data_IF_521711157470
#
_entry.id   IF_521711157470
#
_cell.length_a   1.000
_cell.length_b   1.000
_cell.length_c   1.000
_cell.angle_alpha   90.00
_cell.angle_beta   90.00
_cell.angle_gamma   90.00
#
_symmetry.space_group_name_H-M   'P 1'
#
loop_
_entity.id
_entity.type
_entity.pdbx_description
1 polymer ?
#
# COMPACT_ATOMS: atom_id res chain seq x y z
N UNK A 1 37.07 -12.12 12.70
CA UNK A 1 36.29 -10.83 11.76
C UNK A 1 35.45 -11.26 11.07
N UNK A 2 34.79 -11.00 10.72
CA UNK A 2 33.92 -11.18 9.21
C UNK A 2 34.75 -10.35 7.69
N UNK A 3 35.01 -10.89 6.89
CA UNK A 3 36.12 -10.35 5.86
C UNK A 3 35.22 -9.85 5.37
N UNK A 4 35.58 -8.19 5.02
CA UNK A 4 35.35 -7.30 3.90
C UNK A 4 34.48 -7.97 2.51
N UNK A 5 33.55 -7.93 2.24
CA UNK A 5 32.93 -8.41 1.07
C UNK A 5 33.16 -6.73 0.17
N UNK A 6 34.09 -6.71 -0.42
CA UNK A 6 33.47 -5.16 -1.41
C UNK A 6 33.26 -5.99 -2.78
N UNK A 7 31.76 -5.60 -3.10
CA UNK A 7 31.94 -5.45 -4.60
C UNK A 7 32.08 -4.27 -6.13
N UNK A 8 32.50 -4.65 -6.77
CA UNK A 8 32.51 -3.69 -7.82
C UNK A 8 30.77 -3.64 -8.45
N UNK A 9 30.40 -2.75 -8.75
CA UNK A 9 29.46 -2.33 -9.54
C UNK A 9 28.66 -3.69 -10.35
N UNK A 10 29.45 -3.88 -11.23
CA UNK A 10 29.59 -5.22 -12.69
C UNK A 10 29.52 -6.23 -11.83
N UNK A 11 29.99 -6.48 -10.67
CA UNK A 11 30.47 -8.06 -9.78
C UNK A 11 28.65 -8.11 -8.96
N UNK A 12 28.07 -6.87 -8.43
CA UNK A 12 27.05 -6.53 -8.16
C UNK A 12 25.50 -7.08 -9.05
N UNK A 13 25.93 -6.35 -9.76
CA UNK A 13 25.12 -6.30 -11.19
C UNK A 13 24.99 -7.45 -11.93
N UNK A 14 26.11 -8.52 -11.84
CA UNK A 14 26.07 -9.81 -12.67
C UNK A 14 25.48 -10.90 -11.65
N UNK A 15 25.14 -10.73 -10.20
CA UNK A 15 24.56 -11.65 -9.51
C UNK A 15 23.02 -11.23 -9.17
N UNK A 16 22.64 -10.48 -9.85
CA UNK A 16 21.43 -9.60 -9.65
C UNK A 16 19.92 -10.28 -10.75
N UNK A 17 18.74 -9.96 -10.02
CA UNK A 17 17.70 -10.74 -10.66
C UNK A 17 17.01 -9.33 -11.30
N UNK A 18 17.32 -8.32 -11.03
CA UNK A 18 17.16 -6.66 -11.65
C UNK A 18 15.49 -6.93 -11.75
N UNK A 19 14.71 -8.07 -11.78
CA UNK A 19 13.39 -7.98 -12.06
C UNK A 19 12.64 -8.29 -10.60
N UNK A 20 11.54 -8.47 -10.54
CA UNK A 20 10.45 -8.78 -9.08
C UNK A 20 10.88 -10.07 -9.39
N UNK A 21 11.53 -11.09 -8.54
CA UNK A 21 11.15 -12.18 -8.79
C UNK A 21 9.54 -12.98 -8.26
N UNK A 22 9.20 -13.77 -8.75
CA UNK A 22 7.42 -14.80 -8.88
C UNK A 22 7.34 -14.39 -7.78
N UNK A 23 7.78 -15.28 -6.53
CA UNK A 23 7.53 -15.35 -5.34
C UNK A 23 7.24 -13.94 -4.67
N UNK A 24 8.34 -13.01 -4.91
CA UNK A 24 7.64 -11.48 -3.76
C UNK A 24 6.25 -11.17 -4.58
N UNK A 25 6.14 -11.25 -5.97
CA UNK A 25 4.72 -10.77 -6.60
C UNK A 25 3.88 -11.26 -6.28
N UNK A 26 3.52 -12.86 -6.02
CA UNK A 26 3.01 -13.29 -5.39
C UNK A 26 2.72 -12.76 -4.05
N UNK A 27 3.62 -12.81 -3.01
CA UNK A 27 3.26 -12.11 -1.69
C UNK A 27 2.63 -10.67 -1.66
N UNK A 28 2.80 -10.02 -2.78
CA UNK A 28 2.65 -8.43 -2.71
C UNK A 28 1.19 -8.75 -3.47
N UNK A 29 0.66 -9.53 -4.14
CA UNK A 29 -0.55 -9.92 -4.62
C UNK A 29 -1.46 -10.37 -3.24
N UNK A 30 -1.27 -10.85 -2.55
CA UNK A 30 -1.61 -11.57 -1.24
C UNK A 30 -2.18 -10.45 -0.35
N UNK A 31 -1.19 -9.17 -0.14
CA UNK A 31 -1.16 -8.08 0.50
C UNK A 31 -1.96 -6.80 0.02
N UNK A 32 -2.28 -6.95 -1.54
CA UNK A 32 -3.18 -6.27 -2.64
C UNK A 32 -4.42 -6.43 -2.26
N UNK A 33 -5.59 -4.95 -2.45
CA UNK A 33 -6.73 -5.53 -2.49
C UNK A 33 -7.33 -5.12 -4.20
N UNK A 34 -6.16 -4.61 -5.06
CA UNK A 34 -6.95 -5.06 -6.73
C UNK A 34 -7.17 -6.19 -7.07
N UNK A 35 -6.50 -6.98 -6.88
CA UNK A 35 -6.60 -8.53 -7.83
C UNK A 35 -8.21 -8.88 -7.55
N UNK A 36 -8.04 -8.57 -5.94
CA UNK A 36 -9.69 -9.05 -5.42
C UNK A 36 -10.84 -7.44 -6.28
N UNK A 37 -10.58 -6.78 -6.52
CA UNK A 37 -11.63 -6.13 -7.29
C UNK A 37 -11.49 -5.94 -8.35
N UNK A 38 -10.18 -6.42 -9.14
CA UNK A 38 -10.32 -6.92 -10.78
C UNK A 38 -11.16 -7.75 -10.93
N UNK A 39 -11.12 -9.20 -10.21
CA UNK A 39 -12.13 -10.08 -10.35
C UNK A 39 -13.64 -10.16 -9.85
N UNK A 40 -13.90 -9.22 -9.24
CA UNK A 40 -15.56 -8.33 -9.28
C UNK A 40 -15.77 -7.53 -9.73
N UNK A 41 -15.42 -6.85 -10.49
CA UNK A 41 -15.09 -5.73 -11.10
C UNK A 41 -16.78 -6.02 -12.09
N UNK A 42 -17.00 -6.81 -13.06
CA UNK A 42 -17.72 -7.15 -13.98
C UNK A 42 -19.26 -7.43 -13.52
N UNK A 43 -19.40 -7.98 -12.19
CA UNK A 43 -20.53 -8.15 -11.04
C UNK A 43 -20.79 -6.98 -10.61
N UNK A 44 -19.87 -5.98 -10.14
CA UNK A 44 -20.00 -4.85 -9.48
C UNK A 44 -20.92 -4.02 -10.71
N UNK A 45 -20.29 -3.49 -12.36
CA UNK A 45 -20.79 -3.55 -13.38
C UNK A 45 -21.98 -3.68 -13.57
N UNK A 46 -22.40 -4.90 -13.50
CA UNK A 46 -23.57 -5.69 -13.44
C UNK A 46 -24.62 -5.37 -12.54
N UNK A 47 -24.40 -5.23 -11.55
CA UNK A 47 -25.29 -4.48 -10.40
C UNK A 47 -25.73 -3.27 -10.70
N UNK A 48 -24.55 -1.93 -11.06
CA UNK A 48 -24.82 -0.41 -11.24
C UNK A 48 -25.87 -0.92 -12.81
N UNK A 49 -25.64 -1.55 -13.26
CA UNK A 49 -25.95 -1.52 -15.12
C UNK A 49 -27.45 -1.86 -14.98
N UNK A 50 -27.90 -2.82 -13.98
CA UNK A 50 -29.12 -3.18 -13.43
C UNK A 50 -30.34 -2.78 -12.86
N UNK A 51 -29.57 -1.70 -11.87
CA UNK A 51 -30.02 -0.79 -11.24
C UNK A 51 -31.17 0.34 -11.97
N UNK A 52 -32.12 0.78 -11.96
CA UNK A 52 -32.72 1.56 -12.24
C UNK A 52 -32.49 2.63 -11.78
N UNK A 53 -31.80 3.88 -12.90
CA UNK A 53 -31.53 4.77 -12.48
C UNK A 53 -32.42 5.74 -12.46
N UNK A 54 -33.70 6.12 -12.43
CA UNK A 54 -35.14 6.16 -11.32
C UNK A 54 -35.45 6.21 -9.79
N UNK A 55 -34.83 5.04 -9.47
CA UNK A 55 -35.05 4.71 -8.42
C UNK A 55 -33.41 4.27 -7.61
N UNK A 56 -33.14 4.68 -7.38
CA UNK A 56 -31.58 4.84 -6.46
C UNK A 56 -31.27 3.94 -5.30
N UNK A 57 -32.48 3.84 -4.48
CA UNK A 57 -32.58 2.70 -3.76
C UNK A 57 -32.73 0.89 -4.19
N UNK A 58 -32.86 1.01 -5.39
CA UNK A 58 -32.61 -0.34 -6.71
C UNK A 58 -31.39 -1.00 -6.48
N UNK A 59 -30.55 -0.19 -6.69
CA UNK A 59 -28.53 -0.65 -6.04
C UNK A 59 -28.48 -2.00 -5.25
N UNK A 60 -29.40 -1.44 -4.64
CA UNK A 60 -29.54 -2.20 -3.03
C UNK A 60 -30.18 -4.08 -3.02
N UNK A 61 -31.45 -3.68 -3.90
CA UNK A 61 -32.07 -5.15 -4.54
C UNK A 61 -31.28 -5.59 -5.12
N UNK A 62 -30.90 -4.85 -6.35
CA UNK A 62 -29.91 -5.87 -7.15
C UNK A 62 -28.46 -6.28 -6.33
N UNK A 63 -28.12 -5.98 -5.64
CA UNK A 63 -27.08 -6.07 -4.45
C UNK A 63 -27.24 -7.48 -3.66
N UNK A 64 -28.13 -7.72 -3.39
CA UNK A 64 -29.34 -8.65 -2.43
C UNK A 64 -29.07 -9.62 -3.87
N UNK A 65 -30.08 -9.58 -4.69
CA UNK A 65 -30.42 -10.56 -5.36
C UNK A 65 -28.93 -11.15 -6.15
N UNK A 66 -28.19 -10.37 -6.25
CA UNK A 66 -26.33 -10.58 -6.72
C UNK A 66 -25.78 -11.85 -5.70
N UNK A 67 -26.12 -11.29 -4.27
CA UNK A 67 -25.41 -12.09 -3.39
C UNK A 67 -24.07 -11.04 -3.45
N UNK A 68 -23.73 -9.86 -3.54
CA UNK A 68 -22.70 -9.06 -3.44
C UNK A 68 -22.07 -8.52 -2.06
N UNK A 69 -20.82 -9.01 -1.99
CA UNK A 69 -20.67 -8.31 -0.32
C UNK A 69 -20.84 -6.91 -0.29
N UNK A 70 -20.87 -6.10 0.65
CA UNK A 70 -21.82 -4.92 0.84
C UNK A 70 -20.35 -4.47 1.08
N UNK A 71 -19.26 -4.90 2.18
CA UNK A 71 -18.33 -3.96 1.78
C UNK A 71 -16.90 -4.43 0.41
N UNK A 72 -17.26 -5.11 -0.43
CA UNK A 72 -16.67 -5.13 -1.76
C UNK A 72 -17.34 -4.57 -2.56
N UNK A 73 -18.57 -4.09 -2.25
CA UNK A 73 -18.83 -3.30 -2.75
C UNK A 73 -18.73 -1.81 -2.77
N UNK A 74 -19.01 -1.50 -1.57
CA UNK A 74 -18.24 -0.03 -0.89
C UNK A 74 -16.95 -0.17 -1.05
N UNK A 75 -16.12 -0.96 -1.04
CA UNK A 75 -14.29 -0.60 -1.24
C UNK A 75 -14.26 0.09 -3.41
N UNK A 76 -15.06 -1.32 -3.97
CA UNK A 76 -14.90 -0.56 -5.53
C UNK A 76 -15.25 0.87 -4.98
N UNK A 77 -16.47 1.21 -4.93
CA UNK A 77 -16.74 2.59 -4.30
C UNK A 77 -15.65 3.87 -4.28
N UNK A 78 -15.03 2.97 -3.13
CA UNK A 78 -14.02 4.00 -2.51
C UNK A 78 -12.61 4.07 -3.46
N UNK A 79 -12.50 3.17 -4.38
CA UNK A 79 -11.36 3.77 -5.37
C UNK A 79 -11.58 3.74 -6.48
N UNK A 80 -13.05 4.04 -6.96
CA UNK A 80 -13.43 4.48 -8.40
C UNK A 80 -13.46 6.24 -8.27
N UNK A 81 -14.05 6.68 -7.30
CA UNK A 81 -14.32 7.94 -6.46
C UNK A 81 -13.01 8.85 -5.70
N UNK A 82 -12.09 7.74 -5.45
CA UNK A 82 -10.84 7.84 -4.58
C UNK A 82 -11.03 9.09 -3.27
N UNK A 83 -12.16 8.02 -2.75
CA UNK A 83 -12.24 8.45 -1.29
C UNK A 83 -12.40 7.73 -0.40
N UNK A 84 -11.44 7.83 -0.07
CA UNK A 84 -10.86 6.81 1.16
C UNK A 84 -11.13 7.04 2.09
N UNK A 85 -10.81 5.84 3.04
CA UNK A 85 -11.32 6.19 4.97
C UNK A 85 -11.22 7.15 5.63
N UNK A 86 -9.92 8.10 5.19
CA UNK A 86 -9.65 9.09 5.77
C UNK A 86 -10.72 10.03 5.53
N UNK A 87 -11.16 10.71 4.34
CA UNK A 87 -12.12 11.51 3.77
C UNK A 87 -13.45 11.42 4.69
N UNK A 88 -14.12 9.76 4.68
CA UNK A 88 -15.18 9.21 5.30
C UNK A 88 -15.00 9.89 6.72
N UNK A 89 -13.68 9.64 7.49
CA UNK A 89 -13.57 9.58 8.99
C UNK A 89 -13.75 10.92 9.19
N UNK A 90 -13.20 12.05 8.44
CA UNK A 90 -13.42 14.05 8.26
C UNK A 90 -14.91 14.20 8.31
N UNK A 91 -15.60 13.40 6.97
CA UNK A 91 -17.38 13.38 7.01
C UNK A 91 -17.93 12.93 8.66
N UNK A 92 -17.72 11.89 9.18
CA UNK A 92 -18.17 11.19 9.92
C UNK A 92 -18.30 12.29 11.42
N UNK A 93 -17.11 13.17 11.81
CA UNK A 93 -16.82 13.61 12.75
C UNK A 93 -17.43 14.92 12.59
N UNK A 94 -17.67 15.43 11.52
CA UNK A 94 -18.16 16.64 11.50
C UNK A 94 -19.82 16.48 10.54
N UNK A 95 -20.21 15.39 10.90
CA UNK A 95 -21.10 15.03 10.14
C UNK A 95 -22.56 16.26 10.43
N UNK A 96 -22.72 16.59 11.61
CA UNK A 96 -24.02 17.86 11.85
C UNK A 96 -23.46 19.05 10.96
N UNK A 97 -22.61 19.38 10.90
CA UNK A 97 -21.93 20.59 10.03
C UNK A 97 -22.55 20.20 8.44
N UNK A 98 -22.49 18.89 8.10
CA UNK A 98 -22.62 18.51 6.43
C UNK A 98 -24.21 17.88 6.31
N UNK A 99 -24.67 17.76 7.36
CA UNK A 99 -25.77 17.31 7.28
C UNK A 99 -26.97 17.89 8.85
N UNK A 100 -27.09 19.14 8.92
CA UNK A 100 -27.90 19.25 10.02
C UNK A 100 -29.15 18.66 10.63
N UNK A 101 -29.71 17.98 9.89
CA UNK A 101 -30.96 17.70 9.50
C UNK A 101 -30.69 16.00 9.23
N UNK A 102 -29.45 15.65 9.32
CA UNK A 102 -29.32 14.06 9.03
C UNK A 102 -29.71 13.78 7.55
N UNK A 103 -30.41 14.69 7.05
CA UNK A 103 -30.54 14.25 5.24
C UNK A 103 -29.25 14.56 3.98
N UNK A 104 -29.74 13.37 3.61
CA UNK A 104 -28.75 14.20 1.86
C UNK A 104 -29.75 14.39 0.95
N UNK A 105 -30.09 15.20 0.48
CA UNK A 105 -30.69 16.00 -0.45
C UNK A 105 -29.78 16.46 -2.07
N UNK A 106 -29.90 15.39 -2.91
CA UNK A 106 -29.30 15.44 -3.95
C UNK A 106 -30.48 15.25 -5.73
N UNK A 107 -30.15 15.57 -6.45
CA UNK A 107 -30.35 15.50 -7.86
C UNK A 107 -30.17 14.51 -8.83
N UNK A 108 -31.56 13.96 -9.14
CA UNK A 108 -31.22 13.07 -9.97
C UNK A 108 -31.80 13.07 -11.39
N UNK A 109 -31.20 12.86 -12.32
CA UNK A 109 -32.26 13.43 -13.72
C UNK A 109 -33.72 14.28 -13.04
N UNK A 110 -33.67 15.16 -12.89
CA UNK A 110 -34.12 16.53 -12.33
C UNK A 110 -35.34 16.47 -11.32
N UNK A 111 -35.50 15.23 -11.02
CA UNK A 111 -35.72 14.37 -9.93
C UNK A 111 -35.04 15.30 -8.16
N UNK A 112 -35.09 15.72 -7.35
CA UNK A 112 -34.82 15.77 -6.01
C UNK A 112 -35.15 14.39 -5.29
N UNK A 113 -34.08 14.15 -4.81
CA UNK A 113 -34.63 12.82 -3.77
C UNK A 113 -33.63 13.55 -2.32
N UNK A 114 -34.82 12.35 -1.45
CA UNK A 114 -33.71 12.94 0.39
C UNK A 114 -33.46 11.25 0.42
N UNK A 115 -32.37 11.37 0.94
CA UNK A 115 -32.12 10.23 1.91
C UNK A 115 -31.77 10.76 3.33
N UNK A 116 -32.17 9.78 3.81
CA UNK A 116 -32.21 10.22 5.20
C UNK A 116 -30.92 8.78 5.95
N UNK A 117 -30.13 9.63 6.48
CA UNK A 117 -29.23 8.76 7.25
C UNK A 117 -29.40 7.96 8.48
N UNK A 118 -29.32 6.83 8.82
CA UNK A 118 -29.82 6.34 10.01
C UNK A 118 -28.80 5.25 10.72
N UNK A 119 -27.37 4.99 10.54
CA UNK A 119 -26.11 4.62 11.01
C UNK A 119 -25.25 5.78 10.77
N UNK A 120 -25.09 6.78 10.16
CA UNK A 120 -24.26 7.62 10.19
C UNK A 120 -24.76 8.98 10.96
N UNK A 121 -24.01 9.99 11.90
CA UNK A 121 -22.39 9.49 12.13
C UNK A 121 -22.26 7.89 13.40
N UNK A 122 -20.95 7.31 12.80
CA UNK A 122 -20.89 6.28 14.14
C UNK A 122 -20.46 6.53 15.30
N UNK A 123 -20.08 6.31 16.59
CA UNK A 123 -19.26 6.61 17.63
C UNK A 123 -17.71 5.98 16.63
N UNK A 124 -16.55 6.56 17.32
CA UNK A 124 -15.45 5.78 16.63
C UNK A 124 -15.22 6.62 15.19
N UNK A 125 -13.98 6.11 14.84
CA UNK A 125 -13.29 6.40 13.47
C UNK A 125 -13.79 5.30 12.51
N UNK A 126 -13.80 6.06 11.01
CA UNK A 126 -14.19 4.99 10.14
C UNK A 126 -13.19 4.48 9.63
N UNK A 127 -12.25 3.75 10.01
CA UNK A 127 -11.26 3.33 9.55
C UNK A 127 -11.31 1.64 8.32
N UNK A 128 -10.71 1.45 7.91
CA UNK A 128 -10.70 0.58 6.68
C UNK A 128 -11.25 -0.73 7.73
N UNK A 129 -10.71 -1.27 8.61
CA UNK A 129 -10.70 -1.99 9.77
C UNK A 129 -12.28 -2.21 10.09
N UNK A 130 -13.09 -1.24 10.21
CA UNK A 130 -14.05 -0.76 10.78
C UNK A 130 -15.37 -1.09 9.42
N UNK A 131 -14.87 -0.58 8.94
CA UNK A 131 -15.66 -1.19 7.07
C UNK A 131 -15.47 -2.23 6.42
N UNK A 132 -14.96 -2.85 7.12
CA UNK A 132 -14.03 -4.27 6.70
C UNK A 132 -13.60 -3.82 5.03
N UNK A 133 -12.92 -3.02 4.71
CA UNK A 133 -12.73 -3.00 3.29
C UNK A 133 -10.95 -2.81 3.14
N UNK A 134 -10.05 -3.18 4.35
CA UNK A 134 -9.22 -3.75 4.81
C UNK A 134 -8.63 -4.91 3.42
N UNK A 135 -7.12 -5.43 3.27
CA UNK A 135 -6.53 -6.50 2.90
C UNK A 135 -7.18 -7.97 3.50
N UNK A 136 -7.10 -7.84 4.69
CA UNK A 136 -7.77 -8.78 5.90
C UNK A 136 -8.92 -9.20 5.47
N UNK A 137 -10.07 -8.08 5.70
CA UNK A 137 -10.88 -8.54 5.82
C UNK A 137 -11.98 -8.21 4.72
N UNK A 138 -11.73 -7.75 3.44
CA UNK A 138 -12.76 -7.64 2.24
C UNK A 138 -12.90 -9.34 1.47
N UNK A 139 -12.25 -10.30 1.73
CA UNK A 139 -12.87 -11.13 1.71
C UNK A 139 -13.99 -11.94 2.71
N UNK A 140 -14.19 -11.62 3.95
CA UNK A 140 -15.36 -12.05 4.65
C UNK A 140 -16.78 -10.77 3.96
N UNK A 141 -17.45 -11.80 3.68
CA UNK A 141 -19.13 -11.20 3.44
C UNK A 141 -19.50 -10.50 3.97
N UNK A 142 -19.92 -9.25 4.15
CA UNK A 142 -20.50 -8.26 4.49
C UNK A 142 -21.58 -8.06 4.47
N UNK A 143 -22.77 -8.95 5.15
CA UNK A 143 -24.22 -8.15 4.93
C UNK A 143 -24.91 -6.75 4.77
N UNK A 144 -25.55 -6.85 3.75
CA UNK A 144 -25.90 -4.82 3.52
C UNK A 144 -26.88 -4.87 4.93
N UNK A 145 -26.46 -3.58 5.51
CA UNK A 145 -27.31 -3.07 6.72
C UNK A 145 -26.84 -1.42 6.49
N UNK A 146 -27.73 -0.72 7.25
CA UNK A 146 -27.97 0.69 7.48
C UNK A 146 -26.81 1.26 7.17
N UNK A 147 -25.70 1.01 7.90
CA UNK A 147 -24.30 1.35 7.95
C UNK A 147 -23.66 1.51 6.51
N UNK A 148 -23.75 0.41 5.82
CA UNK A 148 -23.01 0.10 4.25
C UNK A 148 -23.86 1.10 3.01
N UNK A 149 -25.34 1.06 3.51
CA UNK A 149 -26.57 1.79 2.92
C UNK A 149 -26.19 3.38 2.87
N UNK A 150 -25.61 3.81 3.86
CA UNK A 150 -25.42 5.00 4.20
C UNK A 150 -24.33 5.66 3.93
N UNK A 151 -23.05 4.93 3.79
CA UNK A 151 -22.22 5.05 3.27
C UNK A 151 -22.14 5.34 1.61
N UNK A 152 -22.61 3.94 1.07
CA UNK A 152 -22.98 3.93 -0.30
C UNK A 152 -23.40 4.69 -1.06
N UNK A 153 -24.47 5.18 -0.51
CA UNK A 153 -25.62 6.43 -1.29
C UNK A 153 -25.01 7.28 -0.91
N UNK A 154 -23.50 7.96 0.00
CA UNK A 154 -23.19 8.82 -0.02
C UNK A 154 -22.15 9.26 -1.00
N UNK A 155 -21.35 7.87 -1.33
CA UNK A 155 -20.69 8.00 -2.47
C UNK A 155 -20.91 8.20 -4.13
N UNK A 156 -22.37 7.36 -3.95
CA UNK A 156 -22.91 7.40 -5.24
C UNK A 156 -23.53 8.34 -5.76
N UNK A 157 -23.95 9.44 -4.28
CA UNK A 157 -25.15 10.31 -4.96
C UNK A 157 -24.53 11.64 -4.30
N UNK A 158 -23.64 11.73 -3.92
CA UNK A 158 -22.74 13.05 -2.29
C UNK A 158 -22.72 14.25 -3.99
N UNK A 159 -21.96 14.11 -5.29
CA UNK A 159 -22.14 14.66 -5.80
C UNK A 159 -22.78 15.19 -6.71
N UNK A 160 -24.27 15.01 -6.48
CA UNK A 160 -25.33 15.56 -7.15
C UNK A 160 -26.00 16.10 -5.42
N UNK A 161 -25.31 16.15 -4.71
CA UNK A 161 -26.48 17.09 -3.46
C UNK A 161 -26.94 18.31 -3.95
N UNK A 162 -27.73 18.91 -3.28
CA UNK A 162 -28.71 20.47 -3.84
C UNK A 162 -27.59 21.28 -2.84
N UNK A 163 -26.98 20.92 -1.38
CA UNK A 163 -26.12 21.97 -1.52
C UNK A 163 -24.50 21.66 -2.05
N UNK A 164 -24.53 22.84 -3.08
CA UNK A 164 -22.95 23.37 -3.71
C UNK A 164 -21.80 22.54 -2.35
N UNK A 165 -21.65 23.03 -1.38
CA UNK A 165 -20.73 22.92 -0.53
C UNK A 165 -20.44 21.14 -0.38
N UNK A 166 -21.59 20.20 0.21
CA UNK A 166 -21.22 19.10 -0.23
C UNK A 166 -21.00 18.63 -1.47
N UNK A 167 -21.58 18.97 -2.56
CA UNK A 167 -21.60 18.78 -4.11
C UNK A 167 -19.47 18.90 -4.45
N UNK A 168 -19.16 20.12 -3.92
CA UNK A 168 -18.18 20.33 -4.04
C UNK A 168 -17.24 18.82 -3.36
N UNK A 169 -17.12 18.47 -2.35
CA UNK A 169 -16.74 17.47 -1.22
C UNK A 169 -16.32 16.38 -2.13
N UNK A 170 -17.84 15.99 -2.49
CA UNK A 170 -17.99 14.56 -3.04
C UNK A 170 -17.59 14.87 -4.94
N UNK A 171 -17.33 15.92 -5.29
CA UNK A 171 -17.05 15.93 -6.78
C UNK A 171 -16.49 15.03 -7.53
N UNK A 172 -16.08 14.00 -6.71
CA UNK A 172 -15.63 12.81 -7.63
C UNK A 172 -15.76 11.73 -7.70
N UNK A 173 -17.64 11.65 -6.83
CA UNK A 173 -18.44 11.14 -6.26
C UNK A 173 -19.00 10.76 -7.29
N UNK A 174 -19.21 10.49 -8.69
CA UNK A 174 -19.85 10.41 -9.98
C UNK A 174 -20.27 8.98 -10.41
N UNK A 175 -19.76 7.87 -9.72
CA UNK A 175 -20.45 6.81 -10.36
C UNK A 175 -22.23 6.70 -10.33
N UNK A 176 -22.88 7.02 -8.96
CA UNK A 176 -24.29 6.96 -9.48
C UNK A 176 -25.07 7.77 -10.59
N UNK A 177 -24.30 8.74 -11.04
CA UNK A 177 -24.65 9.57 -12.51
C UNK A 177 -24.71 8.57 -14.26
N UNK A 178 -24.11 7.07 -13.81
CA UNK A 178 -23.64 5.95 -14.75
C UNK A 178 -24.70 4.77 -14.62
N UNK A 179 -25.36 4.86 -13.47
CA UNK A 179 -26.16 3.80 -12.92
C UNK A 179 -27.66 3.73 -14.26
N UNK A 180 -27.41 2.41 -15.08
CA UNK A 180 -28.20 2.06 -16.32
C UNK A 180 -27.34 2.59 -17.84
N UNK A 181 -26.22 3.16 -17.43
CA UNK A 181 -25.54 3.55 -18.46
C UNK A 181 -24.27 2.32 -19.08
N UNK A 182 -24.45 1.57 -19.52
CA UNK A 182 -23.60 0.11 -19.43
C UNK A 182 -22.02 0.15 -20.03
N UNK A 183 -22.21 1.00 -21.19
CA UNK A 183 -20.87 1.29 -21.80
C UNK A 183 -20.04 2.90 -21.13
N UNK A 184 -20.83 3.78 -20.19
CA UNK A 184 -20.06 4.65 -20.08
C UNK A 184 -19.58 4.08 -18.79
N UNK A 185 -20.23 3.39 -18.22
CA UNK A 185 -20.14 2.79 -16.51
C UNK A 185 -18.34 1.91 -17.18
N UNK A 186 -18.36 1.04 -17.98
CA UNK A 186 -17.70 -0.09 -18.32
C UNK A 186 -16.25 0.65 -18.69
N UNK A 187 -16.45 1.66 -19.20
CA UNK A 187 -15.25 2.91 -20.01
C UNK A 187 -14.65 3.39 -18.92
N UNK A 188 -15.55 4.19 -17.87
CA UNK A 188 -15.44 5.11 -16.80
C UNK A 188 -14.25 3.90 -15.79
N UNK A 189 -14.77 2.93 -15.15
CA UNK A 189 -14.26 1.77 -14.34
C UNK A 189 -13.06 1.55 -15.02
N UNK A 190 -12.98 1.02 -16.35
CA UNK A 190 -11.66 0.81 -16.87
C UNK A 190 -10.59 1.41 -17.44
N UNK A 191 -10.96 3.22 -17.08
CA UNK A 191 -10.20 3.82 -16.96
C UNK A 191 -10.08 4.18 -15.92
N UNK A 192 -10.66 4.43 -15.00
CA UNK A 192 -10.44 4.35 -13.25
C UNK A 192 -9.50 3.37 -12.96
N UNK A 193 -9.80 2.26 -13.26
CA UNK A 193 -8.69 1.06 -12.96
C UNK A 193 -7.35 1.25 -13.27
N UNK A 194 -6.90 1.79 -14.49
CA UNK A 194 -5.65 1.66 -15.06
C UNK A 194 -5.26 2.96 -14.50
N UNK A 195 -5.65 3.96 -14.38
CA UNK A 195 -5.34 5.68 -13.43
C UNK A 195 -4.85 4.78 -11.89
N UNK A 196 -5.44 3.50 -11.27
CA UNK A 196 -5.11 3.46 -9.64
C UNK A 196 -4.34 2.49 -10.18
N UNK A 197 -4.43 1.77 -10.98
CA UNK A 197 -3.04 0.34 -11.10
C UNK A 197 -1.70 1.08 -11.62
N UNK A 198 -1.69 2.66 -12.40
CA UNK A 198 -0.44 3.31 -12.15
C UNK A 198 0.11 4.38 -10.30
N UNK A 199 -0.92 4.86 -9.62
CA UNK A 199 -0.99 5.33 -8.75
C UNK A 199 -0.51 4.36 -7.83
N UNK A 200 -0.79 3.33 -7.76
CA UNK A 200 -0.91 2.04 -6.96
C UNK A 200 0.81 1.51 -7.54
N UNK A 201 0.77 1.44 -8.73
CA UNK A 201 2.45 1.28 -9.50
C UNK A 201 3.23 1.62 -8.46
N UNK A 202 3.35 3.31 -7.99
CA UNK A 202 4.16 4.00 -7.20
C UNK A 202 3.74 3.47 -5.43
N UNK A 203 2.59 2.73 -4.94
CA UNK A 203 2.31 2.41 -4.19
C UNK A 203 3.06 0.81 -3.71
N UNK A 204 2.45 0.42 -4.70
CA UNK A 204 3.18 -0.96 -5.37
C UNK A 204 4.59 -1.13 -5.19
N UNK A 205 5.70 -0.19 -5.54
CA UNK A 205 6.71 0.05 -5.39
C UNK A 205 7.55 -0.05 -4.01
N UNK A 206 6.58 0.39 -3.21
CA UNK A 206 6.53 0.34 -1.84
C UNK A 206 6.25 -0.85 -0.76
N UNK A 207 5.50 -1.43 -1.84
CA UNK A 207 4.76 -2.57 -1.46
C UNK A 207 5.25 -3.78 -1.42
N UNK A 208 6.40 -3.98 -2.53
CA UNK A 208 7.53 -4.28 -3.06
C UNK A 208 8.29 -4.29 -2.23
N UNK A 209 8.88 -2.90 -1.99
CA UNK A 209 10.24 -3.30 -1.14
C UNK A 209 9.93 -3.96 0.23
N UNK A 210 8.44 -3.36 0.80
CA UNK A 210 8.11 -4.17 2.26
C UNK A 210 8.56 -5.63 1.84
N UNK A 211 7.65 -6.13 0.31
CA UNK A 211 7.82 -7.41 0.42
C UNK A 211 8.96 -7.83 0.47
N UNK A 212 9.80 -7.37 -0.21
CA UNK A 212 11.80 -7.59 -0.03
C UNK A 212 12.12 -7.46 1.33
N UNK A 213 11.72 -6.89 2.05
CA UNK A 213 12.17 -6.82 3.52
C UNK A 213 11.59 -7.85 4.10
N UNK A 214 10.66 -8.08 4.02
CA UNK A 214 9.82 -9.47 5.04
C UNK A 214 10.66 -10.89 4.58
N UNK A 215 11.03 -10.76 2.82
CA UNK A 215 11.34 -11.97 2.70
C UNK A 215 13.02 -12.22 3.32
N UNK A 216 13.73 -11.28 2.37
CA UNK A 216 15.34 -11.47 3.55
C UNK A 216 15.09 -11.39 4.83
N UNK A 217 14.33 -10.99 5.88
CA UNK A 217 14.19 -11.09 7.53
C UNK A 217 13.87 -12.36 7.44
N UNK A 218 12.55 -13.30 6.93
CA UNK A 218 12.09 -14.43 6.72
C UNK A 218 13.20 -15.69 6.41
N UNK A 219 13.87 -15.13 4.73
CA UNK A 219 15.34 -16.05 4.48
C UNK A 219 16.30 -16.16 5.94
N UNK A 220 16.67 -14.93 6.37
CA UNK A 220 17.77 -14.78 7.34
C UNK A 220 17.30 -15.26 8.98
N UNK A 221 16.36 -15.37 9.36
CA UNK A 221 16.06 -16.13 10.70
C UNK A 221 15.76 -17.65 10.63
N UNK A 222 15.21 -18.06 8.84
CA UNK A 222 15.28 -19.42 8.71
C UNK A 222 16.68 -19.80 8.76
N UNK A 223 17.41 -19.19 8.16
CA UNK A 223 18.81 -19.90 7.96
C UNK A 223 20.04 -19.72 9.12
N UNK A 224 19.80 -18.65 9.69
CA UNK A 224 20.73 -18.27 10.76
C UNK A 224 20.10 -19.54 12.05
N UNK A 225 21.25 -19.60 13.22
CA UNK A 225 20.67 -20.27 14.16
C UNK A 225 19.88 -19.40 15.30
N UNK A 226 19.55 -20.50 16.56
CA UNK A 226 18.94 -19.59 17.55
C UNK A 226 19.72 -18.76 18.32
N UNK A 227 20.96 -18.50 18.18
CA UNK A 227 21.59 -17.44 18.98
C UNK A 227 21.52 -16.08 17.96
N UNK A 228 20.84 -15.91 17.22
CA UNK A 228 21.06 -15.32 16.19
C UNK A 228 19.61 -14.33 16.47
N UNK A 229 19.54 -12.80 16.41
CA UNK A 229 18.10 -11.63 16.92
C UNK A 229 18.00 -11.40 15.52
N UNK A 230 17.01 -11.66 14.42
CA UNK A 230 16.71 -10.50 13.64
C UNK A 230 16.09 -9.92 14.01
N UNK A 231 15.79 -8.51 13.34
CA UNK A 231 14.49 -7.64 13.67
C UNK A 231 14.14 -6.75 12.58
N UNK A 232 13.03 -6.63 11.93
CA UNK A 232 12.97 -5.26 10.95
C UNK A 232 13.03 -4.16 11.95
N UNK A 233 12.87 -3.47 11.28
CA UNK A 233 13.32 -1.46 11.79
C UNK A 233 14.27 -1.40 13.23
N UNK A 234 15.35 -2.40 12.72
CA UNK A 234 16.05 -2.49 14.01
C UNK A 234 17.10 -1.21 14.05
N UNK A 235 17.87 -1.46 15.52
CA UNK A 235 19.13 -0.64 15.81
C UNK A 235 20.30 -0.92 16.19
N UNK A 236 21.36 -0.69 15.97
CA UNK A 236 22.78 -1.01 16.57
C UNK A 236 22.70 0.16 17.79
N UNK A 237 23.05 -0.11 18.90
CA UNK A 237 23.19 0.49 20.44
C UNK A 237 24.49 1.87 19.88
N UNK A 238 24.02 3.00 20.14
CA UNK A 238 25.18 3.86 20.23
C UNK A 238 25.56 4.50 19.02
N UNK A 239 24.58 3.76 17.79
CA UNK A 239 24.49 4.77 16.35
C UNK A 239 23.13 5.42 16.36
N UNK A 240 24.28 7.19 16.19
CA UNK A 240 22.62 8.07 15.87
C UNK A 240 22.90 8.90 15.14
N UNK A 241 21.60 9.36 14.30
CA UNK A 241 21.72 10.57 13.55
C UNK A 241 21.35 11.95 14.43
N UNK A 242 22.16 12.40 14.04
CA UNK A 242 22.70 13.99 14.50
C UNK A 242 22.47 13.90 15.81
N UNK A 243 23.27 13.00 16.99
CA UNK A 243 23.06 13.12 18.11
C UNK A 243 21.93 13.11 18.49
N UNK A 244 21.04 12.29 18.12
CA UNK A 244 19.40 12.99 18.74
C UNK A 244 18.88 11.69 18.64
N UNK A 245 18.63 11.03 17.25
CA UNK A 245 18.09 9.74 17.11
C UNK A 245 18.45 8.48 16.94
N UNK A 246 18.16 7.30 17.31
CA UNK A 246 18.66 6.53 17.02
C UNK A 246 18.24 5.95 15.37
N UNK A 247 19.62 5.75 14.69
CA UNK A 247 19.49 5.19 13.81
C UNK A 247 18.80 3.58 13.35
N UNK A 248 18.03 3.94 12.30
CA UNK A 248 17.35 2.74 11.98
C UNK A 248 17.46 2.23 10.92
N UNK A 249 17.80 0.84 10.41
CA UNK A 249 18.26 -0.25 9.58
C UNK A 249 17.01 -0.84 8.97
N UNK A 250 17.01 -1.23 7.89
CA UNK A 250 16.07 -2.52 7.15
C UNK A 250 15.75 -3.18 8.07
N UNK A 251 16.55 -3.90 8.51
CA UNK A 251 16.81 -5.31 8.97
C UNK A 251 18.25 -4.78 10.01
N UNK A 252 18.08 -5.62 11.25
CA UNK A 252 19.35 -5.50 12.42
C UNK A 252 19.79 -7.10 12.86
N UNK A 253 20.51 -7.45 12.79
CA UNK A 253 20.94 -8.58 13.08
C UNK A 253 21.97 -8.64 14.28
N UNK A 254 21.67 -9.31 15.51
CA UNK A 254 22.14 -9.37 16.79
C UNK A 254 22.75 -10.77 17.13
N UNK A 255 24.23 -11.05 17.22
CA UNK A 255 24.35 -12.36 17.28
C UNK A 255 25.51 -11.86 19.11
N UNK A 256 25.51 -12.47 19.99
CA UNK A 256 26.41 -12.39 21.42
C UNK A 256 26.40 -10.59 21.10
N UNK A 257 27.67 -9.87 21.31
CA UNK A 257 27.80 -8.35 21.47
C UNK A 257 27.96 -7.62 20.07
N UNK A 258 27.78 -8.57 18.84
CA UNK A 258 27.90 -7.78 17.83
C UNK A 258 26.40 -7.48 16.79
N UNK A 259 26.28 -6.72 15.90
CA UNK A 259 25.32 -6.31 15.19
C UNK A 259 25.89 -6.22 13.92
N UNK A 260 24.79 -6.54 12.87
CA UNK A 260 24.95 -6.14 11.23
C UNK A 260 23.33 -5.50 11.21
N UNK A 261 23.78 -4.04 10.71
CA UNK A 261 22.58 -3.01 10.25
C UNK A 261 22.67 -3.48 9.10
N UNK A 262 21.64 -3.77 8.25
CA UNK A 262 21.02 -3.83 6.60
C UNK A 262 20.05 -3.01 5.96
N UNK A 263 20.61 -3.01 5.16
CA UNK A 263 19.76 -1.86 4.47
C UNK A 263 19.34 -2.78 3.21
N UNK A 264 18.25 -2.28 2.61
CA UNK A 264 17.44 -3.16 1.47
C UNK A 264 16.93 -1.77 0.73
N UNK A 265 17.73 -2.81 -0.60
CA UNK A 265 16.90 -1.63 -1.70
C UNK A 265 16.68 -2.08 -3.14
N UNK A 266 15.22 -2.88 -3.46
CA UNK A 266 15.06 -3.53 -4.30
C UNK A 266 14.21 -2.79 -5.34
N UNK A 267 14.31 -2.13 -6.79
CA UNK A 267 13.78 -0.64 -7.36
C UNK A 267 13.75 -1.15 -8.89
N UNK A 268 12.64 -1.41 -9.13
CA UNK A 268 12.69 -1.82 -10.64
C UNK A 268 12.28 -1.03 -11.85
N UNK A 269 11.71 0.66 -11.08
CA UNK A 269 12.11 1.92 -11.57
C UNK A 269 12.91 2.63 -11.16
N UNK A 270 13.21 3.58 -11.69
CA UNK A 270 13.87 4.56 -10.87
C UNK A 270 13.56 5.43 -9.96
N UNK A 271 13.91 5.91 -9.10
CA UNK A 271 13.38 6.36 -7.85
C UNK A 271 14.43 7.75 -6.89
N UNK A 272 14.76 7.95 -6.22
CA UNK A 272 15.23 8.68 -5.11
C UNK A 272 15.62 8.32 -4.00
N UNK A 273 15.32 6.53 -3.75
CA UNK A 273 15.51 6.11 -2.75
C UNK A 273 17.09 5.55 -2.87
N UNK A 274 17.34 5.42 -3.58
CA UNK A 274 18.69 4.89 -3.16
C UNK A 274 19.90 5.36 -3.50
N UNK A 275 19.65 7.06 -3.89
CA UNK A 275 19.87 8.06 -3.97
C UNK A 275 20.47 8.68 -2.52
N UNK A 276 19.25 8.84 -1.75
CA UNK A 276 19.36 8.94 -0.22
C UNK A 276 20.27 7.52 0.68
N UNK A 277 20.20 7.00 0.38
CA UNK A 277 20.48 5.81 1.12
C UNK A 277 22.36 6.28 0.24
N UNK A 278 22.93 6.24 -0.52
CA UNK A 278 23.91 6.36 -0.85
C UNK A 278 24.89 7.88 -0.18
N UNK A 279 23.95 8.79 -0.46
CA UNK A 279 24.26 10.24 0.27
C UNK A 279 24.37 10.00 2.52
N UNK A 280 23.42 8.84 2.53
CA UNK A 280 24.04 8.56 4.03
C UNK A 280 24.73 7.36 4.24
N UNK A 281 25.39 6.73 3.17
CA UNK A 281 26.05 5.30 3.26
C UNK A 281 27.76 5.53 3.97
N UNK A 282 28.29 6.89 3.21
CA UNK A 282 29.55 7.18 4.62
C UNK A 282 29.79 7.19 6.24
N UNK A 283 28.73 8.54 6.06
CA UNK A 283 28.36 8.44 7.20
C UNK A 283 28.25 6.91 8.17
N UNK A 284 26.82 6.96 8.14
CA UNK A 284 26.78 5.65 8.47
C UNK A 284 27.37 4.13 8.53
N UNK A 285 28.17 4.10 7.89
CA UNK A 285 29.78 2.92 7.66
C UNK A 285 30.66 3.48 8.32
N UNK A 286 31.15 4.78 8.31
CA UNK A 286 31.81 5.14 9.68
C UNK A 286 31.55 5.17 10.98
N UNK A 287 30.48 5.39 11.41
CA UNK A 287 29.52 4.99 12.72
C UNK A 287 29.20 3.68 13.25
N UNK A 288 29.17 3.06 11.91
CA UNK A 288 29.01 1.46 12.40
C UNK A 288 30.25 1.12 12.55
N UNK A 289 31.17 1.03 11.59
CA UNK A 289 32.72 0.57 11.87
C UNK A 289 33.74 0.96 13.55
N UNK A 290 33.27 2.37 13.51
CA UNK A 290 33.53 2.78 15.45
C UNK A 290 33.16 2.09 16.48
N UNK A 291 32.01 2.11 15.77
CA UNK A 291 31.49 1.05 17.03
C UNK A 291 31.71 -0.30 17.15
N UNK A 292 32.57 -0.83 16.02
CA UNK A 292 32.75 -2.42 15.79
C UNK A 292 31.82 -3.03 15.77
N UNK A 293 30.57 -2.42 14.79
CA UNK A 293 29.56 -3.42 14.31
C UNK A 293 29.99 -3.32 12.63
N UNK A 294 28.96 -3.91 11.89
CA UNK A 294 28.46 -4.06 11.29
C UNK A 294 27.87 -3.53 9.48
N UNK A 295 27.98 -3.07 8.84
CA UNK A 295 26.78 -2.50 8.02
C UNK A 295 27.24 -3.41 6.34
N UNK A 296 25.16 -3.94 6.31
CA UNK A 296 25.40 -4.58 5.01
C UNK A 296 24.63 -3.73 3.99
N UNK A 297 24.71 -3.66 2.92
CA UNK A 297 23.24 -3.88 1.28
C UNK A 297 22.82 -4.73 0.76
N UNK A 298 21.68 -5.13 0.97
CA UNK A 298 20.82 -5.88 -0.08
C UNK A 298 20.43 -4.82 -1.63
N UNK A 299 20.92 -5.14 -2.47
CA UNK A 299 20.29 -4.24 -4.14
C UNK A 299 20.23 -4.80 -4.62
N UNK A 300 19.08 -4.77 -5.73
CA UNK A 300 18.79 -5.13 -6.38
C UNK A 300 18.28 -4.21 -7.20
N UNK A 301 17.38 -4.78 -8.67
CA UNK A 301 16.48 -4.31 -9.23
C UNK A 301 16.39 -3.10 -10.55
N UNK A 302 16.58 -3.33 -11.79
CA UNK A 302 16.95 -2.49 -12.48
C UNK A 302 16.91 -1.05 -13.15
N UNK A 303 15.79 -0.29 -11.55
CA UNK A 303 16.34 0.95 -11.66
C UNK A 303 16.83 1.57 -10.58
N UNK A 304 17.69 0.49 -9.72
CA UNK A 304 18.98 0.71 -8.98
C UNK A 304 19.94 1.36 -9.90
N UNK A 305 20.00 -0.05 -10.83
CA UNK A 305 21.22 -0.21 -12.19
C UNK A 305 21.58 1.06 -12.93
N UNK A 306 20.49 2.38 -12.89
CA UNK A 306 20.63 3.10 -13.68
C UNK A 306 21.21 4.06 -12.87
N UNK A 307 21.50 4.13 -11.93
CA UNK A 307 22.16 5.08 -10.77
C UNK A 307 23.64 4.69 -10.06
N UNK A 308 24.24 4.69 -11.14
CA UNK A 308 25.88 4.10 -10.77
C UNK A 308 26.68 4.41 -9.69
N UNK A 309 26.27 6.24 -9.96
CA UNK A 309 27.31 6.93 -9.01
C UNK A 309 26.57 6.19 -7.44
N UNK A 310 25.44 6.18 -7.33
CA UNK A 310 24.86 5.80 -5.99
C UNK A 310 25.42 4.57 -5.29
N UNK A 311 25.43 3.21 -6.70
CA UNK A 311 25.86 2.30 -5.99
C UNK A 311 27.01 2.20 -5.75
N UNK A 312 28.32 2.98 -6.74
CA UNK A 312 29.14 2.74 -6.44
C UNK A 312 29.80 3.03 -5.21
N UNK A 313 28.86 4.22 -4.81
CA UNK A 313 28.94 4.82 -3.31
C UNK A 313 28.72 3.68 -2.14
N UNK A 314 27.72 2.98 -2.34
CA UNK A 314 27.05 2.08 -1.55
C UNK A 314 28.04 1.03 -1.11
N UNK A 315 28.56 0.73 -2.47
CA UNK A 315 29.98 -0.41 -2.79
C UNK A 315 31.03 -0.46 -1.91
N UNK A 316 31.51 1.06 -1.89
CA UNK A 316 32.48 1.35 -0.88
C UNK A 316 32.12 1.43 0.32
N UNK A 317 31.24 2.11 0.64
CA UNK A 317 30.93 2.27 2.06
C UNK A 317 29.70 1.13 2.53
N UNK A 318 30.44 0.24 2.61
CA UNK A 318 30.06 -1.13 3.16
C UNK A 318 30.87 -2.47 3.48
N UNK A 319 30.48 -2.96 4.47
CA UNK A 319 31.67 -4.02 4.79
C UNK A 319 30.93 -4.90 3.73
N UNK A 320 29.84 -5.39 3.69
CA UNK A 320 29.23 -6.36 2.51
C UNK A 320 28.37 -6.00 1.34
N UNK A 321 28.19 -6.07 0.19
CA UNK A 321 27.37 -5.64 -0.87
C UNK A 321 26.76 -7.04 -1.57
N UNK A 322 25.23 -7.66 -1.47
CA UNK A 322 24.63 -8.35 -1.88
C UNK A 322 23.55 -7.99 -3.13
N UNK A 323 23.53 -8.75 -3.74
CA UNK A 323 22.53 -8.77 -4.38
C UNK A 323 21.15 -9.47 -4.07
N UNK A 324 19.61 -9.33 -4.66
CA UNK A 324 18.48 -9.90 -4.26
C UNK A 324 18.32 -11.62 -4.48
N UNK A 325 18.92 -12.24 -4.23
CA UNK A 325 19.08 -13.76 -4.52
C UNK A 325 19.17 -14.54 -3.64
N UNK A 326 18.78 -15.63 -3.42
CA UNK A 326 18.88 -16.76 -1.87
C UNK A 326 20.59 -16.98 -2.19
N UNK A 327 21.39 -17.38 -3.11
CA UNK A 327 22.51 -17.57 -3.28
C UNK A 327 23.53 -16.45 -2.69
N UNK A 328 23.22 -14.87 -3.04
CA UNK A 328 23.28 -14.17 -2.71
C UNK A 328 23.52 -13.51 -0.93
N UNK A 329 22.14 -13.66 -0.43
CA UNK A 329 21.86 -13.83 1.26
C UNK A 329 22.55 -15.30 1.89
N UNK A 330 22.94 -15.87 1.20
CA UNK A 330 23.84 -17.09 1.91
C UNK A 330 25.41 -16.63 1.99
N UNK A 331 25.63 -16.16 0.91
CA UNK A 331 26.98 -15.06 0.98
C UNK A 331 26.93 -13.79 2.35
N UNK A 332 26.04 -13.47 2.46
CA UNK A 332 25.56 -12.36 3.43
C UNK A 332 25.39 -13.04 4.70
N UNK A 333 25.08 -14.16 4.99
CA UNK A 333 25.14 -14.61 6.01
C UNK A 333 26.72 -15.81 6.24
N UNK A 334 27.47 -15.72 5.40
CA UNK A 334 28.94 -16.56 5.61
C UNK A 334 29.85 -15.26 6.14
N UNK A 335 29.54 -14.20 5.42
CA UNK A 335 30.46 -12.62 5.68
C UNK A 335 29.98 -11.95 7.31
N UNK A 336 28.68 -12.64 7.43
CA UNK A 336 28.22 -12.49 8.78
C UNK A 336 28.92 -13.10 10.41
N UNK A 337 29.35 -14.33 10.26
CA UNK A 337 29.36 -14.43 10.92
C UNK A 337 30.86 -15.09 11.23
#
# INVERSE_FOLDING_TARGET
MPTRYNRTLTELEANACKWWPENLVMLEAESSIIPTLVRTQDQFISILTLSDYNNPESVFDVMAAAHFAANLFLKHLMVLTDFGSEPLQRINRDFSNYFPDNKLRYALNGNEIEYEFTALPTKGALTNKKMHTDVASILSAESLNSFYKDIITLLLFGSNAVNDYISDIFSKCIVGNLMGKADELKEFIRQRYIFVSRITGGAQANGLGNAAQVYAESYLQRKLGADYVVKSNGHIPGITQNDRTETTFDLSVKHNDKYVGIEISFQVTTNSTIERKAGQAQARYKAVEESGNYIAYIIDGAGNFQRESALTSICQYSHCTVAYTDAEFDVLILKSN
#
